data_IF_530895157836
#
_entry.id   IF_530895157836
#
_cell.length_a   1.000
_cell.length_b   1.000
_cell.length_c   1.000
_cell.angle_alpha   90.00
_cell.angle_beta   90.00
_cell.angle_gamma   90.00
#
_symmetry.space_group_name_H-M   'P 1'
#
loop_
_entity.id
_entity.type
_entity.pdbx_description
1 polymer ?
#
# COMPACT_ATOMS: atom_id res chain seq x y z
N UNK A 1 -6.64 1.96 48.03
CA UNK A 1 -6.38 3.20 47.24
C UNK A 1 -6.12 2.71 45.65
N UNK A 2 -6.74 3.89 44.75
CA UNK A 2 -7.12 3.84 43.46
C UNK A 2 -5.62 4.86 43.18
N UNK A 3 -4.49 4.45 42.57
CA UNK A 3 -3.53 4.18 42.12
C UNK A 3 -3.82 5.23 40.44
N UNK A 4 -4.30 6.66 40.68
CA UNK A 4 -4.83 6.86 38.83
C UNK A 4 -2.89 6.70 38.38
N UNK A 5 -2.71 5.68 38.16
CA UNK A 5 -1.79 5.68 36.84
C UNK A 5 -1.89 6.89 35.90
N UNK A 6 -1.61 8.00 35.73
CA UNK A 6 -0.93 8.95 34.62
C UNK A 6 -0.55 8.69 33.62
N UNK A 7 -1.37 8.26 32.79
CA UNK A 7 -0.77 7.91 31.05
C UNK A 7 0.53 9.01 30.83
N UNK A 8 1.65 8.03 30.37
CA UNK A 8 2.86 8.69 30.42
C UNK A 8 2.79 9.41 28.79
N UNK A 9 2.71 10.41 28.94
CA UNK A 9 2.78 11.34 27.40
C UNK A 9 4.18 11.53 26.77
N UNK A 10 3.92 11.22 25.50
CA UNK A 10 5.31 11.55 24.85
C UNK A 10 4.86 12.74 23.43
N UNK A 11 5.86 13.55 23.42
CA UNK A 11 5.80 14.59 22.09
C UNK A 11 7.11 13.27 21.10
N UNK A 12 6.33 13.31 19.98
CA UNK A 12 7.65 13.13 18.65
C UNK A 12 7.49 13.87 18.17
N UNK A 13 8.71 14.30 17.25
CA UNK A 13 8.83 15.33 16.01
C UNK A 13 8.66 14.36 15.15
N UNK A 14 7.92 14.26 14.39
CA UNK A 14 7.85 13.55 12.87
C UNK A 14 8.20 14.03 11.83
N UNK A 15 9.23 12.94 11.10
CA UNK A 15 9.68 13.69 9.61
C UNK A 15 9.03 12.55 8.65
N UNK A 16 8.17 13.35 7.71
CA UNK A 16 7.34 12.37 7.04
C UNK A 16 7.59 12.41 5.37
N UNK A 17 8.08 11.83 4.97
CA UNK A 17 8.36 11.92 3.16
C UNK A 17 7.25 11.63 2.69
N UNK A 18 6.39 12.05 1.48
CA UNK A 18 5.79 11.29 0.65
C UNK A 18 6.90 11.48 -0.60
N UNK A 19 7.27 9.74 -1.10
CA UNK A 19 8.06 9.55 -1.71
C UNK A 19 7.14 9.95 -3.58
N UNK A 20 6.75 8.56 -3.93
CA UNK A 20 6.17 8.15 -4.51
C UNK A 20 4.32 7.13 -4.61
N UNK A 21 3.95 7.39 -5.68
CA UNK A 21 2.59 6.49 -5.81
C UNK A 21 2.98 5.38 -7.19
N UNK A 22 3.31 4.26 -7.26
CA UNK A 22 3.88 3.53 -8.09
C UNK A 22 2.72 2.44 -8.65
N UNK A 23 2.45 2.28 -9.79
CA UNK A 23 1.23 1.20 -10.81
C UNK A 23 0.06 1.89 -10.16
N UNK A 24 0.05 3.23 -10.50
CA UNK A 24 -0.96 3.42 -10.95
C UNK A 24 -1.82 3.49 -11.95
N UNK A 25 -2.68 3.15 -12.60
CA UNK A 25 -3.63 1.97 -13.94
C UNK A 25 -3.69 2.85 -15.10
N UNK A 26 -3.97 4.16 -14.74
CA UNK A 26 -4.02 5.29 -15.68
C UNK A 26 -2.56 6.32 -15.78
N UNK A 27 -2.33 6.54 -17.18
CA UNK A 27 -1.44 7.57 -17.64
C UNK A 27 -1.21 8.54 -18.18
N UNK A 28 -2.90 9.13 -17.84
CA UNK A 28 -2.64 10.35 -17.56
C UNK A 28 -3.94 10.99 -16.34
N UNK A 29 -3.32 12.19 -15.62
CA UNK A 29 -4.03 12.31 -14.50
C UNK A 29 -3.17 13.37 -13.77
N UNK A 30 -3.28 14.22 -12.34
CA UNK A 30 -2.54 15.24 -11.92
C UNK A 30 -3.36 14.40 -10.91
N UNK A 31 -1.95 13.89 -9.99
CA UNK A 31 -2.40 13.69 -8.74
C UNK A 31 -2.08 14.13 -7.17
N UNK A 32 -2.61 14.34 -5.99
CA UNK A 32 -1.98 14.75 -5.00
C UNK A 32 -2.65 14.18 -3.60
N UNK A 33 -2.18 14.56 -2.78
CA UNK A 33 -2.24 13.64 -1.17
C UNK A 33 -2.34 14.37 -0.21
N UNK A 34 -3.79 14.09 0.50
CA UNK A 34 -3.55 14.47 1.79
C UNK A 34 -3.27 14.11 3.04
N UNK A 35 -2.15 14.47 3.36
CA UNK A 35 -2.04 14.05 4.61
C UNK A 35 -2.66 14.69 6.45
N UNK A 36 -3.14 13.64 6.71
CA UNK A 36 -3.56 13.66 8.17
C UNK A 36 -3.70 13.06 9.89
N UNK A 37 -3.40 13.99 10.45
CA UNK A 37 -3.15 13.26 11.12
C UNK A 37 -4.49 12.64 12.43
N UNK A 38 -4.60 11.61 12.64
CA UNK A 38 -6.03 11.27 13.07
C UNK A 38 -6.13 11.46 14.76
N UNK A 39 -4.91 10.59 14.86
CA UNK A 39 -4.83 10.83 16.65
C UNK A 39 -3.20 11.71 17.21
N UNK A 40 -3.04 12.05 18.44
CA UNK A 40 -2.18 12.75 18.74
C UNK A 40 -1.92 13.91 17.96
N UNK A 41 -2.70 14.48 17.35
CA UNK A 41 -2.81 16.06 17.06
C UNK A 41 -3.71 16.35 16.04
N UNK A 42 -3.63 17.86 15.67
CA UNK A 42 -4.65 18.58 14.21
C UNK A 42 -4.13 19.03 12.87
N UNK A 43 -2.57 17.77 12.65
CA UNK A 43 -2.41 18.27 11.58
C UNK A 43 -2.82 17.88 10.44
N UNK A 44 -3.17 18.64 9.55
CA UNK A 44 -3.22 18.38 8.27
C UNK A 44 -2.83 19.10 6.97
N UNK A 45 -2.07 18.38 6.29
CA UNK A 45 -1.30 19.11 4.93
C UNK A 45 -1.90 18.71 3.52
N UNK A 46 -1.18 19.32 2.56
CA UNK A 46 -1.61 19.24 1.31
C UNK A 46 -0.12 19.06 0.38
N UNK A 47 -0.22 17.71 -0.66
CA UNK A 47 0.91 18.06 -1.31
C UNK A 47 1.06 18.48 -2.39
N UNK A 48 2.04 18.72 -3.27
CA UNK A 48 1.74 19.35 -4.57
C UNK A 48 1.11 18.64 -5.76
N UNK A 49 0.47 19.24 -6.32
CA UNK A 49 -0.40 18.09 -7.24
C UNK A 49 1.01 18.41 -8.50
N UNK A 50 0.60 16.78 -8.78
CA UNK A 50 1.80 16.24 -9.80
C UNK A 50 1.23 15.01 -10.81
N UNK A 51 1.88 15.23 -12.11
CA UNK A 51 1.59 14.25 -13.29
C UNK A 51 2.21 13.05 -13.37
N UNK A 52 1.29 12.24 -13.72
CA UNK A 52 1.20 10.92 -13.61
C UNK A 52 2.12 10.70 -14.48
N UNK A 53 3.38 10.24 -14.56
CA UNK A 53 4.36 9.98 -15.21
C UNK A 53 4.72 8.08 -15.61
N UNK A 54 4.42 7.40 -16.45
CA UNK A 54 5.14 6.24 -16.62
C UNK A 54 4.22 5.44 -15.37
N UNK A 55 3.02 5.82 -15.43
CA UNK A 55 1.84 5.20 -14.38
C UNK A 55 2.93 5.00 -12.59
N UNK A 56 3.63 6.34 -12.63
CA UNK A 56 4.15 6.71 -11.24
C UNK A 56 4.25 8.21 -11.28
N UNK A 57 3.44 8.26 -10.18
CA UNK A 57 3.50 10.12 -9.05
C UNK A 57 4.76 10.30 -8.22
N UNK A 58 5.78 11.17 -8.34
CA UNK A 58 6.88 11.50 -7.59
C UNK A 58 6.82 12.63 -7.04
N UNK A 59 6.28 12.95 -5.41
CA UNK A 59 6.20 14.21 -5.21
C UNK A 59 7.27 14.20 -4.02
N UNK A 60 8.20 13.52 -3.32
CA UNK A 60 9.08 13.60 -2.61
C UNK A 60 9.34 14.78 -2.09
N UNK A 61 8.57 15.16 -1.56
CA UNK A 61 7.62 16.16 -0.40
C UNK A 61 8.04 15.84 0.95
N UNK A 62 8.80 16.32 1.73
CA UNK A 62 8.97 16.20 3.32
C UNK A 62 7.78 17.17 3.95
N UNK A 63 7.53 16.58 4.81
CA UNK A 63 6.85 17.25 5.88
C UNK A 63 7.38 17.22 7.44
N UNK A 64 6.80 18.24 8.42
CA UNK A 64 7.77 18.10 9.52
C UNK A 64 6.27 18.35 10.60
N UNK A 65 5.92 17.67 11.37
CA UNK A 65 4.98 17.83 12.43
C UNK A 65 5.03 17.15 14.28
N UNK A 66 4.04 17.77 14.78
CA UNK A 66 4.84 16.79 16.05
C UNK A 66 2.83 15.74 16.36
N UNK A 67 3.45 14.40 16.60
CA UNK A 67 2.50 13.74 17.42
C UNK A 67 2.85 13.55 18.69
N UNK A 68 1.33 13.92 19.38
CA UNK A 68 1.57 13.11 20.80
C UNK A 68 1.26 12.22 21.16
N UNK A 69 1.59 11.34 21.67
CA UNK A 69 0.84 10.09 22.15
C UNK A 69 1.41 9.77 23.36
N UNK A 70 0.87 8.61 23.68
CA UNK A 70 0.54 8.01 25.52
C UNK A 70 1.19 6.63 25.42
N UNK A 71 1.80 6.42 26.48
CA UNK A 71 1.91 4.48 26.83
C UNK A 71 0.68 4.27 27.46
N UNK A 72 0.73 3.28 26.90
CA UNK A 72 -0.30 1.92 28.24
C UNK A 72 0.44 1.85 29.27
N UNK A 73 0.42 2.43 30.81
CA UNK A 73 0.24 2.57 31.85
C UNK A 73 1.63 0.90 32.54
N UNK A 74 0.75 0.03 31.85
CA UNK A 74 0.97 -1.03 32.48
C UNK A 74 1.89 -2.33 31.50
N UNK A 75 2.09 -1.75 30.52
CA UNK A 75 3.06 -2.45 29.13
C UNK A 75 4.04 -1.80 28.64
N UNK A 76 4.28 -0.61 28.62
CA UNK A 76 4.78 0.98 28.34
C UNK A 76 4.90 1.08 27.07
N UNK A 77 3.93 0.11 26.20
CA UNK A 77 3.98 0.27 24.80
C UNK A 77 3.13 1.59 24.45
N UNK A 78 3.83 2.32 23.39
CA UNK A 78 2.70 3.22 22.82
C UNK A 78 1.76 3.00 22.36
N UNK A 79 0.50 4.09 22.32
CA UNK A 79 -0.48 4.06 22.45
C UNK A 79 -0.88 4.20 20.54
N UNK A 80 -1.41 3.46 19.48
CA UNK A 80 -1.56 3.73 18.33
C UNK A 80 -1.67 5.19 17.59
N UNK A 81 -0.73 5.60 16.80
CA UNK A 81 -1.41 7.14 16.41
C UNK A 81 -1.50 7.07 15.04
N UNK A 82 -2.48 6.85 14.50
CA UNK A 82 -2.77 6.83 13.01
C UNK A 82 -2.63 8.53 12.21
N UNK A 83 -1.38 8.08 11.31
CA UNK A 83 -1.35 8.82 10.23
C UNK A 83 -2.17 8.71 8.91
N UNK A 84 -2.99 9.24 7.85
CA UNK A 84 -3.92 8.69 6.95
C UNK A 84 -3.49 9.82 5.50
N UNK A 85 -2.47 9.03 5.41
CA UNK A 85 -2.41 10.06 3.44
C UNK A 85 -3.54 9.30 2.25
N UNK A 86 -4.54 10.11 2.06
CA UNK A 86 -5.36 10.26 1.17
C UNK A 86 -5.21 10.55 -0.42
N UNK A 87 -5.07 9.50 -1.47
CA UNK A 87 -4.71 10.15 -2.67
C UNK A 87 -5.88 10.49 -3.50
N UNK A 88 -5.82 11.33 -4.09
CA UNK A 88 -6.87 12.57 -4.89
C UNK A 88 -6.44 12.68 -6.25
N UNK A 89 -7.29 12.01 -7.29
CA UNK A 89 -7.08 12.91 -8.38
C UNK A 89 -7.63 14.20 -8.78
N UNK A 90 -6.88 14.83 -9.17
CA UNK A 90 -7.42 16.25 -9.66
C UNK A 90 -9.05 16.09 -11.05
N UNK A 91 -9.83 16.91 -10.88
CA UNK A 91 -10.84 16.42 -12.25
C UNK A 91 -11.29 18.59 -12.46
N UNK A 92 -11.93 18.43 -13.57
CA UNK A 92 -12.06 19.69 -13.96
C UNK A 92 -11.08 20.66 -13.69
N UNK A 93 -9.50 20.50 -14.27
CA UNK A 93 -8.87 21.32 -14.16
C UNK A 93 -8.67 22.60 -12.97
N UNK A 94 -8.91 21.17 -11.50
CA UNK A 94 -8.15 21.84 -10.03
C UNK A 94 -9.60 22.01 -9.32
N UNK A 95 -11.03 22.55 -10.06
CA UNK A 95 -11.84 22.92 -9.10
C UNK A 95 -12.57 22.05 -8.36
N UNK A 96 -12.23 20.41 -9.01
CA UNK A 96 -13.39 19.27 -7.92
C UNK A 96 -11.81 18.13 -8.25
N UNK A 97 -12.38 17.51 -7.35
CA UNK A 97 -10.99 16.43 -6.65
C UNK A 97 -12.43 14.79 -6.74
N UNK A 98 -11.46 13.61 -6.82
CA UNK A 98 -12.05 12.50 -6.86
C UNK A 98 -10.97 11.48 -5.53
N UNK A 99 -11.43 10.86 -4.87
CA UNK A 99 -10.35 10.35 -3.82
C UNK A 99 -10.08 8.92 -4.34
N UNK A 100 -9.30 8.76 -4.51
CA UNK A 100 -8.73 6.97 -5.31
C UNK A 100 -8.55 6.76 -4.20
N UNK A 101 -7.84 6.89 -3.39
CA UNK A 101 -7.56 5.87 -1.99
C UNK A 101 -7.06 6.25 -0.80
N UNK A 102 -7.02 5.84 0.65
CA UNK A 102 -5.95 5.92 1.40
C UNK A 102 -5.33 4.99 2.08
N UNK A 103 -4.32 5.10 2.73
CA UNK A 103 -3.36 4.36 3.46
C UNK A 103 -2.94 5.07 4.83
N UNK A 104 -3.75 4.42 5.70
CA UNK A 104 -3.52 4.38 7.07
C UNK A 104 -2.12 3.66 7.82
N UNK A 105 -1.38 4.95 8.18
CA UNK A 105 0.32 4.66 8.45
C UNK A 105 0.15 4.75 10.68
N UNK A 106 0.26 3.57 11.24
CA UNK A 106 0.66 3.22 12.24
C UNK A 106 2.34 4.41 13.14
N UNK A 107 2.02 5.65 13.61
CA UNK A 107 3.49 5.87 13.91
C UNK A 107 3.88 5.74 14.85
N UNK A 108 3.20 5.30 15.91
CA UNK A 108 3.67 4.35 17.16
C UNK A 108 4.76 3.26 16.99
N UNK A 109 4.67 2.58 15.54
CA UNK A 109 5.64 1.56 14.79
C UNK A 109 6.69 2.10 14.89
N UNK A 110 7.39 3.46 14.12
CA UNK A 110 8.39 4.30 13.92
C UNK A 110 9.12 5.04 15.00
N UNK A 111 8.50 4.83 15.84
CA UNK A 111 9.16 5.45 17.66
C UNK A 111 10.63 5.16 17.67
N UNK A 112 11.33 5.70 17.55
CA UNK A 112 13.04 5.02 17.90
C UNK A 112 13.48 3.91 17.04
N UNK A 113 12.96 3.99 15.89
CA UNK A 113 13.42 3.30 14.59
C UNK A 113 14.59 4.41 13.29
N UNK A 114 14.32 5.28 14.06
CA UNK A 114 15.08 6.42 13.53
C UNK A 114 14.52 6.62 12.04
N UNK A 115 15.07 6.78 10.71
CA UNK A 115 14.19 6.97 9.74
C UNK A 115 13.87 5.76 8.82
N UNK A 116 13.02 5.27 8.56
CA UNK A 116 12.27 4.19 8.08
C UNK A 116 11.66 4.18 6.52
N UNK A 117 11.83 3.29 5.54
CA UNK A 117 10.78 3.57 4.50
C UNK A 117 9.81 2.14 4.91
N UNK A 118 8.48 2.86 4.15
CA UNK A 118 7.50 1.86 4.20
C UNK A 118 6.32 1.93 3.04
N UNK A 119 6.31 0.58 2.68
CA UNK A 119 5.24 0.62 0.94
C UNK A 119 3.84 0.15 1.43
N UNK A 120 2.86 1.07 0.93
CA UNK A 120 1.52 0.48 1.65
C UNK A 120 0.71 0.33 0.21
N UNK A 121 -0.53 -0.36 0.20
CA UNK A 121 -0.93 -0.57 -0.93
C UNK A 121 -2.37 0.49 -0.65
N UNK A 122 -3.28 1.17 -1.24
CA UNK A 122 -4.14 2.18 -1.33
C UNK A 122 -5.77 1.10 -1.04
N UNK A 123 -5.98 1.96 0.03
CA UNK A 123 -7.16 0.91 0.22
C UNK A 123 -8.55 2.11 -0.29
N UNK A 124 -9.64 1.34 -0.89
CA UNK A 124 -10.37 1.91 -1.39
C UNK A 124 -11.18 2.40 -0.30
N UNK A 125 -11.94 3.96 -1.08
CA UNK A 125 -13.58 4.48 0.06
C UNK A 125 -14.76 3.92 0.15
N UNK A 126 -15.15 3.50 -0.96
CA UNK A 126 -15.85 2.40 -1.19
C UNK A 126 -15.93 1.18 -1.87
N UNK A 127 -16.45 0.14 -1.23
CA UNK A 127 -16.29 -1.50 -1.50
C UNK A 127 -16.70 -2.04 -2.88
N UNK A 128 -17.86 -0.99 -3.65
CA UNK A 128 -18.91 -1.16 -4.64
C UNK A 128 -18.29 -1.30 -5.97
N UNK A 129 -17.54 -0.20 -6.71
CA UNK A 129 -17.35 0.42 -7.65
C UNK A 129 -15.81 0.73 -8.41
N UNK A 130 -14.56 0.17 -7.53
CA UNK A 130 -13.63 0.68 -8.02
C UNK A 130 -12.18 -0.29 -8.06
N UNK A 131 -11.76 -0.58 -8.71
CA UNK A 131 -10.61 -1.89 -8.25
C UNK A 131 -9.84 -0.70 -7.21
N UNK A 132 -9.35 -1.85 -6.50
CA UNK A 132 -8.33 -1.86 -5.48
C UNK A 132 -6.94 -1.30 -6.04
N UNK A 133 -6.94 -0.29 -6.93
CA UNK A 133 -5.55 -0.47 -7.78
C UNK A 133 -4.04 -0.91 -7.00
N UNK A 134 -3.83 -1.85 -7.12
CA UNK A 134 -2.38 -2.04 -6.52
C UNK A 134 -1.56 -1.30 -6.51
N UNK A 135 -1.55 0.07 -6.32
CA UNK A 135 -0.52 0.99 -6.32
C UNK A 135 -0.17 1.47 -4.90
N UNK A 136 1.63 1.39 -5.06
CA UNK A 136 2.12 1.02 -3.64
C UNK A 136 2.19 2.33 -3.59
N UNK A 137 2.28 3.10 -2.38
CA UNK A 137 2.23 4.51 -1.97
C UNK A 137 3.70 4.27 -1.29
N UNK A 138 4.76 5.10 -1.08
CA UNK A 138 5.89 4.66 -0.91
C UNK A 138 6.62 5.81 0.14
N UNK A 139 7.03 5.92 1.12
CA UNK A 139 6.72 7.34 2.30
C UNK A 139 8.02 6.71 2.91
N UNK A 140 8.59 7.81 3.48
CA UNK A 140 9.66 7.30 4.59
C UNK A 140 9.13 8.34 5.69
N UNK A 141 9.42 7.48 7.03
CA UNK A 141 8.86 8.14 8.21
C UNK A 141 10.47 7.95 9.19
N UNK A 142 10.48 10.00 9.27
CA UNK A 142 11.40 9.29 10.93
C UNK A 142 11.15 10.15 11.89
N UNK A 143 11.56 9.74 13.24
CA UNK A 143 11.22 10.18 14.42
C UNK A 143 11.81 10.64 15.70
N UNK A 144 12.22 11.36 16.04
CA UNK A 144 12.96 12.30 17.15
C UNK A 144 11.37 12.32 18.09
N UNK A 145 12.34 11.65 19.83
CA UNK A 145 11.77 12.13 20.94
C UNK A 145 12.04 13.81 21.48
N UNK A 146 11.33 14.37 21.41
CA UNK A 146 11.19 15.55 21.91
C UNK A 146 10.99 16.03 22.92
N UNK A 147 9.85 15.09 23.80
CA UNK A 147 9.68 15.02 24.90
C UNK A 147 8.91 13.46 25.70
N UNK A 148 9.46 13.59 26.84
CA UNK A 148 8.43 11.68 27.88
C UNK A 148 9.95 11.42 27.76
N UNK A 149 10.42 10.00 28.28
CA UNK A 149 10.57 9.33 29.28
C UNK A 149 11.23 8.62 28.20
N UNK A 150 12.09 8.01 27.51
CA UNK A 150 12.79 7.26 26.41
C UNK A 150 12.41 5.44 26.95
N UNK A 151 12.17 5.31 28.10
CA UNK A 151 11.71 4.46 28.47
C UNK A 151 10.28 3.53 28.13
N UNK A 152 9.95 3.89 26.09
CA UNK A 152 8.95 3.44 25.75
C UNK A 152 8.71 2.09 25.07
N UNK A 153 8.22 1.16 25.12
CA UNK A 153 7.91 0.06 24.12
C UNK A 153 7.46 0.35 22.63
N UNK A 154 7.52 -0.20 21.54
CA UNK A 154 7.08 -0.10 20.20
C UNK A 154 6.70 -1.70 19.71
N UNK A 155 5.49 -1.78 19.21
CA UNK A 155 4.68 -2.66 18.55
C UNK A 155 5.79 -3.30 17.60
N UNK A 156 7.03 -2.97 16.78
CA UNK A 156 7.82 -3.19 16.28
C UNK A 156 8.36 -4.46 16.70
N UNK A 157 8.60 -5.46 15.43
CA UNK A 157 8.71 -6.95 15.72
C UNK A 157 10.25 -7.22 15.93
N UNK A 158 11.00 -6.42 15.99
CA UNK A 158 12.67 -6.40 16.32
C UNK A 158 13.00 -5.57 17.87
N UNK A 159 13.41 -5.86 18.25
CA UNK A 159 14.10 -5.22 19.70
C UNK A 159 15.45 -4.61 18.83
N UNK A 160 15.40 -3.26 18.98
CA UNK A 160 16.48 -2.63 19.12
C UNK A 160 16.73 -2.75 20.54
N UNK A 161 18.14 -3.01 20.95
CA UNK A 161 18.61 -3.15 21.95
C UNK A 161 19.72 -2.08 21.83
N UNK A 162 19.00 -0.52 23.03
CA UNK A 162 20.12 0.53 23.26
C UNK A 162 20.76 0.00 23.57
N UNK A 163 22.33 -0.21 23.39
CA UNK A 163 23.51 0.00 23.80
C UNK A 163 23.34 1.03 25.12
N UNK A 164 23.56 0.25 26.36
CA UNK A 164 23.78 1.55 27.36
C UNK A 164 24.70 -0.02 28.46
N UNK A 165 26.47 0.69 28.29
CA UNK A 165 27.09 0.15 29.41
C UNK A 165 27.48 -1.02 29.73
N UNK A 166 28.79 -1.10 29.23
CA UNK A 166 29.80 -2.08 29.36
C UNK A 166 30.33 -2.48 31.33
N UNK A 167 30.43 -3.10 31.62
CA UNK A 167 31.84 -3.14 32.60
C UNK A 167 32.69 -4.10 32.11
N UNK A 168 33.74 -4.49 32.08
CA UNK A 168 34.41 -5.84 32.07
C UNK A 168 34.86 -6.42 32.92
N UNK A 169 35.17 -7.91 33.20
CA UNK A 169 36.46 -8.36 33.36
C UNK A 169 35.65 -9.64 33.92
N UNK A 170 37.00 -10.83 33.65
CA UNK A 170 37.85 -11.56 32.39
C UNK A 170 37.24 -13.39 32.42
N UNK A 171 37.67 -13.68 31.50
CA UNK A 171 38.50 -15.04 31.04
C UNK A 171 37.93 -16.20 31.78
N UNK A 172 37.53 -17.14 30.80
CA UNK A 172 38.14 -19.00 30.62
C UNK A 172 37.67 -19.34 29.21
N UNK A 173 38.63 -20.22 28.41
CA UNK A 173 39.15 -21.38 27.86
C UNK A 173 38.13 -21.28 26.59
N UNK A 174 38.91 -21.50 25.00
CA UNK A 174 38.95 -21.78 24.02
C UNK A 174 37.84 -23.30 24.20
N UNK A 175 37.40 -23.01 22.68
CA UNK A 175 37.51 -24.09 21.02
C UNK A 175 36.81 -23.62 20.02
N UNK A 176 37.21 -23.73 18.81
CA UNK A 176 36.97 -23.03 17.75
C UNK A 176 36.63 -24.43 16.51
N UNK A 177 36.56 -24.02 15.15
CA UNK A 177 36.19 -23.38 14.56
C UNK A 177 35.08 -23.66 13.48
N UNK A 178 34.43 -22.59 12.88
CA UNK A 178 33.93 -22.89 11.51
C UNK A 178 32.59 -23.26 10.96
N UNK A 179 31.83 -22.86 10.23
CA UNK A 179 31.01 -23.08 8.86
C UNK A 179 30.50 -22.13 8.47
N UNK A 180 30.74 -21.23 7.46
CA UNK A 180 30.52 -20.50 5.82
C UNK A 180 28.50 -20.37 5.81
N UNK A 181 28.63 -19.11 5.38
CA UNK A 181 27.84 -18.21 4.93
C UNK A 181 26.81 -19.29 4.16
N UNK A 182 25.00 -18.84 4.59
CA UNK A 182 24.30 -18.16 3.63
C UNK A 182 23.73 -17.40 3.43
N UNK A 183 23.32 -16.25 2.71
CA UNK A 183 22.25 -14.68 2.42
C UNK A 183 20.82 -15.68 2.39
N UNK A 184 20.23 -15.01 3.46
CA UNK A 184 18.81 -15.81 3.56
C UNK A 184 17.84 -14.03 3.17
N UNK A 185 16.87 -13.92 2.40
CA UNK A 185 16.35 -13.00 1.46
C UNK A 185 15.45 -13.17 2.90
N UNK A 186 15.16 -12.21 3.14
CA UNK A 186 13.68 -11.80 4.28
C UNK A 186 12.33 -12.18 3.00
N UNK A 187 11.51 -12.97 3.07
CA UNK A 187 9.99 -13.46 2.26
C UNK A 187 9.00 -12.92 3.60
N UNK A 188 9.11 -11.40 3.61
CA UNK A 188 7.48 -11.03 4.09
C UNK A 188 6.57 -12.41 3.80
N UNK A 189 6.28 -13.25 4.52
CA UNK A 189 4.70 -13.86 4.18
C UNK A 189 3.46 -13.73 4.75
N UNK A 190 2.92 -13.05 4.40
CA UNK A 190 1.47 -12.64 5.15
C UNK A 190 1.17 -13.98 4.98
N UNK A 191 0.63 -14.64 6.33
CA UNK A 191 -0.69 -15.71 6.69
C UNK A 191 -1.36 -15.07 7.21
N UNK A 192 -2.57 -15.11 6.44
CA UNK A 192 -3.98 -14.93 6.67
C UNK A 192 -5.46 -15.61 5.78
N UNK A 193 -5.08 -17.00 5.44
CA UNK A 193 -6.23 -17.84 4.90
C UNK A 193 -7.37 -17.93 5.38
N UNK A 194 -8.22 -18.02 4.60
CA UNK A 194 -9.50 -18.91 4.41
C UNK A 194 -11.01 -18.03 4.87
N UNK A 195 -11.64 -17.23 4.16
CA UNK A 195 -13.28 -17.70 3.98
C UNK A 195 -13.71 -17.53 2.75
N UNK A 196 -13.83 -17.38 1.27
CA UNK A 196 -14.41 -17.59 0.40
C UNK A 196 -16.02 -17.95 0.03
N UNK A 197 -16.41 -17.15 1.08
CA UNK A 197 -18.26 -17.97 0.56
C UNK A 197 -18.49 -17.01 -0.67
N UNK A 198 -18.07 -17.84 -1.70
CA UNK A 198 -18.28 -17.69 -3.10
C UNK A 198 -20.20 -17.86 -3.23
N UNK A 199 -20.46 -16.41 -3.40
CA UNK A 199 -21.96 -15.92 -3.46
C UNK A 199 -22.83 -16.24 -4.43
N UNK A 200 -23.80 -17.32 -4.29
CA UNK A 200 -24.15 -18.02 -5.59
C UNK A 200 -24.78 -17.32 -6.72
N UNK A 201 -24.59 -15.73 -6.87
CA UNK A 201 -24.69 -14.59 -7.73
C UNK A 201 -23.74 -14.90 -8.97
N UNK A 202 -22.10 -15.11 -8.71
CA UNK A 202 -21.27 -15.12 -9.76
C UNK A 202 -21.79 -16.43 -10.53
N UNK A 203 -22.04 -17.58 -10.04
CA UNK A 203 -21.94 -18.52 -10.96
C UNK A 203 -23.05 -18.17 -12.28
N UNK A 204 -24.03 -18.06 -12.22
CA UNK A 204 -25.10 -17.52 -13.02
C UNK A 204 -24.89 -16.36 -13.86
N UNK A 205 -24.30 -15.87 -13.68
CA UNK A 205 -23.74 -14.50 -14.72
C UNK A 205 -22.56 -15.23 -15.63
N UNK A 206 -21.65 -16.05 -14.85
CA UNK A 206 -20.82 -16.45 -15.85
C UNK A 206 -20.93 -17.78 -16.79
N UNK A 207 -22.20 -18.22 -16.62
CA UNK A 207 -23.17 -19.51 -17.50
C UNK A 207 -23.69 -18.76 -18.61
N UNK A 208 -24.68 -17.79 -18.26
CA UNK A 208 -25.31 -17.06 -19.08
C UNK A 208 -24.56 -16.12 -20.16
N UNK A 209 -22.94 -15.90 -19.91
CA UNK A 209 -22.20 -15.20 -20.90
C UNK A 209 -21.63 -16.41 -21.43
N UNK A 210 -21.27 -17.52 -21.03
CA UNK A 210 -20.60 -18.50 -21.89
C UNK A 210 -21.72 -19.54 -22.90
N UNK A 211 -23.17 -19.12 -22.30
CA UNK A 211 -23.80 -20.05 -23.03
C UNK A 211 -24.51 -18.93 -24.27
N UNK A 212 -24.58 -17.63 -24.14
CA UNK A 212 -24.75 -16.63 -25.15
C UNK A 212 -23.38 -16.66 -26.11
N UNK A 213 -22.47 -16.83 -25.60
CA UNK A 213 -21.30 -16.84 -26.65
C UNK A 213 -21.20 -18.06 -27.49
N UNK A 214 -21.87 -19.19 -26.80
CA UNK A 214 -21.67 -20.12 -28.02
C UNK A 214 -23.01 -20.05 -28.74
N UNK A 215 -24.43 -19.72 -28.88
CA UNK A 215 -25.04 -19.41 -29.80
C UNK A 215 -25.07 -18.06 -30.55
N UNK A 216 -24.17 -17.44 -30.57
CA UNK A 216 -23.71 -16.60 -31.49
C UNK A 216 -22.50 -17.06 -32.27
N UNK A 217 -21.74 -17.80 -31.56
CA UNK A 217 -20.91 -19.00 -32.65
C UNK A 217 -21.57 -19.17 -33.21
N UNK A 218 -22.72 -20.36 -33.43
CA UNK A 218 -23.27 -21.18 -34.03
C UNK A 218 -24.18 -20.49 -34.75
N UNK A 219 -24.89 -19.48 -34.44
CA UNK A 219 -25.60 -18.40 -35.45
C UNK A 219 -24.79 -17.93 -36.93
N UNK A 220 -23.78 -17.32 -36.26
CA UNK A 220 -22.20 -17.11 -37.24
C UNK A 220 -21.84 -17.70 -37.89
N UNK A 221 -21.64 -19.04 -37.19
CA UNK A 221 -21.01 -20.36 -38.04
C UNK A 221 -22.39 -20.12 -39.01
N UNK A 222 -23.39 -20.63 -38.75
CA UNK A 222 -24.66 -21.21 -39.59
C UNK A 222 -24.88 -19.73 -40.74
N UNK A 223 -24.93 -18.70 -40.42
CA UNK A 223 -24.51 -18.08 -41.22
C UNK A 223 -23.57 -17.78 -42.03
N UNK A 224 -22.40 -17.64 -42.44
CA UNK A 224 -21.73 -18.01 -43.26
C UNK A 224 -21.37 -19.27 -43.86
N UNK A 225 -21.80 -20.57 -43.18
CA UNK A 225 -22.07 -21.83 -44.68
C UNK A 225 -23.20 -21.00 -45.20
N UNK A 226 -24.53 -20.27 -44.88
CA UNK A 226 -25.60 -20.09 -45.82
C UNK A 226 -24.88 -19.01 -46.37
N UNK A 227 -24.36 -18.40 -46.71
CA UNK A 227 -23.85 -16.66 -46.93
C UNK A 227 -22.64 -17.65 -47.95
N UNK A 228 -21.84 -18.48 -47.94
CA UNK A 228 -20.72 -19.52 -49.04
C UNK A 228 -22.04 -20.28 -49.50
N UNK A 229 -23.15 -20.73 -49.34
CA UNK A 229 -24.53 -21.65 -50.14
C UNK A 229 -24.96 -20.85 -50.92
N UNK A 230 -25.24 -19.53 -50.43
CA UNK A 230 -26.00 -18.62 -51.57
C UNK A 230 -25.28 -17.44 -52.65
N UNK A 231 -23.93 -17.43 -52.46
CA UNK A 231 -23.30 -17.05 -53.42
C UNK A 231 -22.18 -17.73 -54.15
N UNK A 232 -22.94 -18.67 -55.04
CA UNK A 232 -22.17 -19.57 -55.71
C UNK A 232 -21.17 -18.27 -57.27
N UNK A 233 -21.05 -16.99 -57.01
CA UNK A 233 -20.81 -16.59 -57.98
C UNK A 233 -19.97 -15.55 -57.44
N UNK A 234 -18.92 -15.85 -56.71
CA UNK A 234 -17.49 -15.76 -57.06
C UNK A 234 -16.30 -16.75 -57.16
N UNK A 235 -16.29 -16.63 -58.40
CA UNK A 235 -15.09 -17.16 -59.23
C UNK A 235 -14.23 -16.02 -59.25
N UNK A 236 -13.23 -16.89 -58.47
CA UNK A 236 -11.59 -16.28 -58.10
C UNK A 236 -11.03 -16.61 -59.67
N UNK A 237 -10.58 -15.87 -60.81
CA UNK A 237 -10.01 -16.65 -61.54
C UNK A 237 -8.27 -16.22 -61.21
N UNK A 238 -7.87 -17.45 -60.90
CA UNK A 238 -5.82 -17.75 -60.39
C UNK A 238 -5.71 -17.59 -61.75
N UNK A 239 -5.30 -16.64 -62.55
CA UNK A 239 -4.80 -16.86 -63.29
C UNK A 239 -3.74 -15.42 -63.89
N UNK A 240 -2.54 -15.64 -63.82
CA UNK A 240 -1.49 -14.54 -64.32
C UNK A 240 -0.71 -14.51 -62.87
N UNK A 241 0.22 -14.79 -62.47
CA UNK A 241 1.83 -15.03 -62.16
C UNK A 241 2.83 -15.72 -62.61
N UNK A 242 3.06 -15.16 -64.43
CA UNK A 242 4.06 -15.34 -65.23
C UNK A 242 4.31 -15.02 -65.94
N UNK A 243 5.32 -13.46 -65.87
CA UNK A 243 6.58 -13.03 -66.61
C UNK A 243 7.17 -12.09 -65.59
#
# INVERSE_FOLDING_TARGET
MAFLMKKKKFKFQTSFTLEELTAVPFVNGVLFCKIRLLDGGDFASLSTREEVQENCVRWKKKFTFVCKMSANPATGLLDPCVCRVSVRKELKGGKTYSKLGFADLNLAEFAGSGSTVRCCLLEGYDTKNTRQDNSILKVTIGMSLLSGDPCFKTVSGVPCCSLAGVPEEPDQNLSSPEEVFHSGHSRNSSYASQQSKISATDQVVGFGLVAFSLVLFVYYTLWIIVLVRLSPAITIPVTQVLA
#
